data_IF_649280312051
#
_entry.id   IF_649280312051
#
_cell.length_a   1.000
_cell.length_b   1.000
_cell.length_c   1.000
_cell.angle_alpha   90.00
_cell.angle_beta   90.00
_cell.angle_gamma   90.00
#
_symmetry.space_group_name_H-M   'P 1'
#
loop_
_entity.id
_entity.type
_entity.pdbx_description
1 polymer ?
#
# COMPACT_ATOMS: atom_id res chain seq x y z
N UNK A 1 18.51 1.09 -17.16
CA UNK A 1 16.78 1.47 -16.93
C UNK A 1 16.71 2.83 -16.79
N UNK A 2 18.60 3.49 -15.59
CA UNK A 2 18.58 4.49 -15.49
C UNK A 2 18.92 5.22 -16.76
N UNK A 3 20.01 4.74 -17.79
CA UNK A 3 20.73 5.23 -19.21
C UNK A 3 19.09 6.11 -19.93
N UNK A 4 18.06 4.73 -20.05
CA UNK A 4 17.09 5.57 -20.75
C UNK A 4 16.35 6.58 -20.42
N UNK A 5 15.83 6.28 -18.89
CA UNK A 5 15.46 7.84 -18.30
C UNK A 5 16.22 9.08 -18.19
N UNK A 6 18.16 9.00 -18.44
CA UNK A 6 18.47 9.82 -18.54
C UNK A 6 18.58 10.45 -20.04
N UNK A 7 18.19 9.21 -21.11
CA UNK A 7 18.46 10.19 -22.38
C UNK A 7 16.35 10.62 -22.70
N UNK A 8 15.51 10.09 -22.38
CA UNK A 8 14.19 10.74 -21.80
C UNK A 8 14.13 12.38 -21.79
N UNK A 9 15.51 12.73 -21.14
CA UNK A 9 15.18 14.10 -19.70
C UNK A 9 16.12 15.14 -20.71
N UNK A 10 16.98 14.90 -21.79
CA UNK A 10 17.51 16.26 -22.57
C UNK A 10 16.62 16.50 -23.41
N UNK A 11 15.40 16.40 -23.50
CA UNK A 11 14.56 16.47 -24.74
C UNK A 11 13.43 17.66 -24.36
N UNK A 12 13.94 18.80 -23.99
CA UNK A 12 13.21 20.17 -23.67
C UNK A 12 12.23 20.48 -24.81
N UNK A 13 11.28 20.68 -24.82
CA UNK A 13 9.67 21.26 -25.46
C UNK A 13 9.58 19.85 -26.77
N UNK A 14 10.50 19.74 -27.21
CA UNK A 14 9.94 18.52 -28.77
C UNK A 14 10.00 17.39 -28.09
N UNK A 15 9.68 16.57 -26.84
CA UNK A 15 8.96 15.47 -26.08
C UNK A 15 7.77 15.39 -26.86
N UNK A 16 6.74 16.12 -26.66
CA UNK A 16 5.56 15.93 -26.68
C UNK A 16 5.49 15.92 -28.41
N UNK A 17 5.94 16.50 -29.55
CA UNK A 17 5.89 16.36 -30.80
C UNK A 17 6.77 15.47 -31.29
N UNK A 18 7.80 14.83 -30.47
CA UNK A 18 8.66 13.63 -31.09
C UNK A 18 7.85 12.82 -30.39
N UNK A 19 6.96 12.36 -29.43
CA UNK A 19 6.61 11.16 -28.87
C UNK A 19 5.11 10.81 -29.88
N UNK A 20 4.09 12.14 -29.94
CA UNK A 20 3.18 12.42 -30.86
C UNK A 20 3.52 11.70 -31.88
N UNK A 21 4.70 12.01 -32.64
CA UNK A 21 5.16 11.55 -34.15
C UNK A 21 5.74 10.02 -33.93
N UNK A 22 6.14 9.79 -33.13
CA UNK A 22 6.90 8.66 -33.06
C UNK A 22 5.36 7.17 -32.69
N UNK A 23 4.45 7.96 -32.35
CA UNK A 23 2.88 7.30 -32.09
C UNK A 23 2.22 7.80 -32.88
N UNK A 24 2.11 7.74 -34.29
CA UNK A 24 1.07 7.94 -34.97
C UNK A 24 -0.43 7.56 -34.92
N UNK A 25 -0.75 6.15 -34.12
CA UNK A 25 -1.79 5.16 -34.00
C UNK A 25 -2.25 5.74 -32.90
N UNK A 26 -1.93 7.17 -31.95
CA UNK A 26 -2.76 7.59 -30.68
C UNK A 26 -4.04 8.15 -31.73
N UNK A 27 -4.76 7.75 -30.20
CA UNK A 27 -6.21 8.04 -30.83
C UNK A 27 -6.09 9.73 -30.58
N UNK A 28 -7.27 10.26 -30.64
CA UNK A 28 -7.19 11.65 -30.49
C UNK A 28 -7.70 12.15 -28.78
N UNK A 29 -8.46 11.57 -28.44
CA UNK A 29 -8.63 11.35 -26.69
C UNK A 29 -6.72 11.35 -25.80
N UNK A 30 -6.23 10.20 -26.50
CA UNK A 30 -4.82 10.19 -25.89
C UNK A 30 -3.72 11.25 -26.53
N UNK A 31 -4.31 11.79 -27.22
CA UNK A 31 -3.02 12.79 -27.66
C UNK A 31 -3.47 14.45 -27.37
N UNK A 32 -4.71 13.97 -26.22
CA UNK A 32 -5.45 15.56 -25.98
C UNK A 32 -4.70 15.42 -24.00
N UNK A 33 -4.97 14.02 -23.46
CA UNK A 33 -4.45 13.70 -22.62
C UNK A 33 -3.02 14.23 -21.93
N UNK A 34 -2.34 13.33 -23.26
CA UNK A 34 -0.74 13.64 -23.01
C UNK A 34 -0.53 14.94 -23.24
N UNK A 35 -1.03 16.05 -23.98
CA UNK A 35 -0.56 17.33 -24.04
C UNK A 35 -0.76 17.98 -22.46
N UNK A 36 -2.04 18.09 -22.57
CA UNK A 36 -2.73 18.42 -21.24
C UNK A 36 -1.49 17.84 -19.87
N UNK A 37 -1.51 16.54 -19.58
CA UNK A 37 -0.12 16.22 -18.64
C UNK A 37 0.86 16.63 -18.63
N UNK A 38 1.47 16.60 -19.81
CA UNK A 38 3.37 17.09 -19.91
C UNK A 38 3.03 18.40 -20.35
N UNK A 39 2.15 19.16 -20.48
CA UNK A 39 2.59 20.57 -20.59
C UNK A 39 2.62 21.07 -19.24
N UNK A 40 1.66 20.39 -18.42
CA UNK A 40 1.64 21.18 -16.80
C UNK A 40 2.02 20.12 -16.23
N UNK A 41 3.46 20.02 -16.48
CA UNK A 41 4.37 18.86 -15.38
C UNK A 41 4.58 19.63 -14.40
N UNK A 42 4.86 19.20 -13.06
CA UNK A 42 5.99 19.52 -12.46
C UNK A 42 7.13 19.80 -12.47
N UNK A 43 8.05 20.70 -11.90
CA UNK A 43 9.57 21.25 -11.73
C UNK A 43 10.41 20.18 -11.50
N UNK A 44 11.35 19.11 -12.15
CA UNK A 44 11.68 18.11 -11.12
C UNK A 44 12.98 19.04 -9.59
N UNK A 45 13.14 19.54 -10.30
CA UNK A 45 14.28 20.67 -9.61
C UNK A 45 13.11 21.23 -8.27
N UNK A 46 12.40 21.61 -7.94
CA UNK A 46 11.58 21.86 -7.15
C UNK A 46 10.90 20.79 -6.59
N UNK A 47 10.82 20.11 -7.07
CA UNK A 47 10.15 18.60 -6.01
C UNK A 47 11.49 17.79 -5.87
N UNK A 48 12.60 18.06 -6.25
CA UNK A 48 14.02 17.52 -5.46
C UNK A 48 14.51 18.03 -3.98
N UNK A 49 14.17 19.26 -4.08
CA UNK A 49 14.83 20.64 -3.27
C UNK A 49 13.59 20.45 -2.48
N UNK A 50 12.42 20.73 -2.45
CA UNK A 50 11.27 20.58 -1.69
C UNK A 50 11.41 19.45 -0.76
N UNK A 51 11.92 17.95 -1.52
CA UNK A 51 11.82 16.65 -0.62
C UNK A 51 13.06 16.47 0.11
N UNK A 52 13.98 17.26 -0.03
CA UNK A 52 15.88 17.65 1.05
C UNK A 52 14.98 18.18 2.08
N UNK A 53 14.29 19.80 1.69
CA UNK A 53 14.18 20.64 2.98
C UNK A 53 12.84 20.12 3.45
N UNK A 54 12.00 19.42 3.23
CA UNK A 54 10.95 18.38 4.31
C UNK A 54 11.69 17.45 5.21
N UNK A 55 12.71 16.79 4.54
CA UNK A 55 13.73 15.61 5.20
C UNK A 55 14.39 16.09 6.14
N UNK A 56 14.77 17.50 5.80
CA UNK A 56 15.55 17.72 7.07
C UNK A 56 15.01 18.11 8.07
N UNK A 57 13.88 19.27 7.53
CA UNK A 57 12.70 19.50 8.92
C UNK A 57 12.42 18.33 9.88
N UNK A 58 11.85 17.21 9.62
CA UNK A 58 11.36 16.26 9.57
C UNK A 58 12.78 15.23 10.42
N UNK A 59 13.64 15.60 10.16
CA UNK A 59 14.77 14.67 10.23
C UNK A 59 15.20 15.91 12.53
N UNK A 60 15.44 16.82 11.93
CA UNK A 60 15.22 17.66 13.27
C UNK A 60 13.67 17.39 13.93
N UNK A 61 12.36 17.13 13.68
CA UNK A 61 11.56 17.46 14.63
C UNK A 61 11.06 15.85 15.54
N UNK A 62 11.68 15.04 14.67
CA UNK A 62 11.26 13.81 15.05
C UNK A 62 11.82 13.25 16.26
N UNK A 63 13.22 13.70 16.30
CA UNK A 63 13.91 13.09 17.79
C UNK A 63 13.07 14.21 18.84
N UNK A 64 12.47 14.93 19.21
CA UNK A 64 12.13 15.91 19.69
C UNK A 64 10.68 15.31 20.43
N UNK A 65 9.86 14.70 19.30
CA UNK A 65 8.67 14.17 19.98
C UNK A 65 9.37 12.79 20.73
N UNK A 66 10.01 12.01 19.72
CA UNK A 66 10.79 10.68 20.34
C UNK A 66 12.11 10.41 20.33
N UNK A 67 13.04 10.58 21.88
CA UNK A 67 13.84 11.31 22.00
C UNK A 67 15.24 9.49 21.85
N UNK A 68 14.20 8.30 21.60
CA UNK A 68 14.81 6.93 21.15
C UNK A 68 15.79 7.08 19.73
N UNK A 69 15.00 7.81 18.80
CA UNK A 69 15.49 7.70 17.18
C UNK A 69 16.44 9.29 17.29
N UNK A 70 17.56 9.04 16.89
CA UNK A 70 18.42 10.29 16.30
C UNK A 70 18.65 10.85 14.83
N UNK A 71 18.92 11.98 15.08
CA UNK A 71 18.99 12.47 13.56
C UNK A 71 19.74 11.93 12.35
N UNK A 72 20.87 11.31 12.81
CA UNK A 72 21.20 10.28 12.18
C UNK A 72 20.23 9.33 11.14
N UNK A 73 19.91 8.37 12.20
CA UNK A 73 18.92 7.39 11.45
C UNK A 73 18.43 7.92 10.88
N UNK A 74 17.29 8.93 11.21
CA UNK A 74 15.96 9.29 9.88
C UNK A 74 16.57 9.89 8.54
N UNK A 75 17.87 10.71 8.72
CA UNK A 75 18.84 11.10 7.57
C UNK A 75 19.10 9.76 6.63
N UNK A 76 19.83 9.21 7.51
CA UNK A 76 19.68 7.08 6.64
C UNK A 76 18.16 6.83 6.10
N UNK A 77 17.73 6.72 6.91
CA UNK A 77 16.48 6.55 6.11
C UNK A 77 15.59 7.20 4.96
N UNK A 78 15.84 8.79 5.14
CA UNK A 78 15.26 9.06 4.11
C UNK A 78 15.92 9.24 2.82
N UNK A 79 17.69 8.94 3.08
CA UNK A 79 18.04 8.69 1.67
C UNK A 79 17.76 7.09 1.50
N UNK A 80 17.35 6.12 2.00
CA UNK A 80 16.59 5.08 1.54
C UNK A 80 15.44 5.15 1.30
N UNK A 81 14.31 5.52 1.63
CA UNK A 81 13.23 5.21 1.55
C UNK A 81 12.85 5.72 0.30
N UNK A 82 13.13 6.66 -1.06
CA UNK A 82 13.08 7.07 -2.02
C UNK A 82 13.15 5.54 -3.32
N UNK A 83 14.15 4.40 -2.82
CA UNK A 83 14.44 3.40 -3.60
C UNK A 83 12.94 2.41 -2.75
N UNK A 84 12.56 2.26 -1.95
CA UNK A 84 11.37 1.52 -1.62
C UNK A 84 10.25 2.02 -2.32
N UNK A 85 9.82 3.21 -2.26
CA UNK A 85 9.44 4.55 -2.57
C UNK A 85 9.03 3.78 -4.43
N UNK A 86 10.10 3.97 -5.17
CA UNK A 86 9.90 3.54 -6.31
C UNK A 86 9.32 2.29 -6.57
N UNK A 87 9.87 1.51 -5.76
CA UNK A 87 9.20 -0.04 -6.56
C UNK A 87 8.50 -0.42 -6.05
N UNK A 88 7.42 0.43 -4.65
CA UNK A 88 6.23 0.39 -4.39
C UNK A 88 5.21 1.09 -4.96
N UNK A 89 5.85 2.10 -5.84
CA UNK A 89 4.59 3.39 -6.04
C UNK A 89 4.88 2.64 -7.87
N UNK A 90 5.89 1.80 -8.63
CA UNK A 90 6.14 1.19 -9.36
C UNK A 90 4.79 -0.22 -9.58
N UNK A 91 5.19 -1.05 -8.59
CA UNK A 91 3.95 -2.18 -7.67
C UNK A 91 2.69 -1.60 -7.96
N UNK A 92 2.37 -0.42 -7.53
CA UNK A 92 0.87 0.16 -7.77
C UNK A 92 0.35 0.94 -9.04
N UNK A 93 1.49 1.43 -10.03
CA UNK A 93 1.04 1.34 -10.82
C UNK A 93 0.57 0.22 -11.96
N UNK A 94 1.33 -0.97 -11.63
CA UNK A 94 0.54 -2.06 -12.36
C UNK A 94 -0.54 -3.03 -12.00
N UNK A 95 -0.56 -3.08 -10.81
CA UNK A 95 -1.21 -3.92 -9.62
C UNK A 95 -2.78 -2.80 -9.07
N UNK A 96 -2.44 -1.65 -9.17
CA UNK A 96 -3.52 -0.72 -9.11
C UNK A 96 -3.53 -0.82 -6.90
N UNK A 97 -2.64 -1.38 -6.15
CA UNK A 97 -2.33 -1.48 -4.93
C UNK A 97 -1.26 -1.40 -4.56
N UNK A 98 -1.36 -0.81 -3.38
CA UNK A 98 0.01 -0.44 -2.51
C UNK A 98 0.33 -1.16 -1.14
N UNK A 99 1.71 -1.90 -1.63
CA UNK A 99 2.38 -2.73 -0.29
C UNK A 99 2.84 -1.60 0.67
N UNK A 100 2.83 -0.54 0.67
CA UNK A 100 3.78 0.18 1.55
C UNK A 100 3.30 -0.12 3.18
N UNK A 101 2.18 -0.73 3.80
CA UNK A 101 2.35 -1.23 5.09
C UNK A 101 3.33 -2.31 5.31
N UNK A 102 3.66 -3.14 4.38
CA UNK A 102 4.69 -4.70 4.54
C UNK A 102 6.04 -4.11 4.12
N UNK A 103 6.36 -2.94 3.51
CA UNK A 103 7.87 -2.21 3.47
C UNK A 103 7.84 -1.86 4.58
N UNK A 104 6.68 -1.07 5.42
CA UNK A 104 7.10 -0.46 6.15
C UNK A 104 7.61 -1.27 7.91
N UNK A 105 6.50 -2.34 7.94
CA UNK A 105 6.62 -3.65 9.19
C UNK A 105 8.15 -4.21 8.65
N UNK A 106 8.84 -4.44 7.89
CA UNK A 106 9.81 -4.43 7.39
C UNK A 106 11.57 -3.61 7.67
N UNK A 107 10.69 -1.95 7.52
CA UNK A 107 11.63 -0.83 8.37
C UNK A 107 12.18 -1.18 9.63
N UNK A 108 10.63 -0.98 10.10
CA UNK A 108 10.38 -1.61 11.62
C UNK A 108 11.08 -2.51 12.10
N UNK A 109 11.13 -3.53 11.93
CA UNK A 109 12.16 -4.72 12.02
C UNK A 109 13.85 -4.47 12.09
N UNK A 110 14.16 -4.13 10.87
CA UNK A 110 15.66 -4.04 10.82
C UNK A 110 16.16 -2.61 11.71
N UNK A 111 15.37 -1.68 11.67
CA UNK A 111 15.49 -0.78 12.65
C UNK A 111 15.36 -0.66 14.13
N UNK A 112 14.53 -1.28 14.47
CA UNK A 112 14.67 -2.53 15.68
C UNK A 112 15.94 -3.57 16.30
N UNK A 113 15.95 -4.08 15.03
CA UNK A 113 17.18 -4.97 15.32
C UNK A 113 18.26 -4.31 15.55
N UNK A 114 18.53 -3.19 14.97
CA UNK A 114 19.83 -1.94 14.59
C UNK A 114 20.07 -2.03 16.23
N UNK A 115 18.84 -1.25 16.95
CA UNK A 115 19.03 -0.77 18.45
C UNK A 115 19.41 -1.84 19.48
N UNK A 116 18.51 -2.81 19.05
CA UNK A 116 18.84 -3.69 20.38
C UNK A 116 18.48 -3.31 21.81
N UNK A 117 17.87 -2.35 21.88
CA UNK A 117 17.56 -1.69 23.27
C UNK A 117 16.12 -2.11 23.34
N UNK A 118 15.53 -1.62 24.77
CA UNK A 118 14.32 -1.57 25.23
C UNK A 118 13.91 -0.44 24.38
N UNK A 119 14.33 0.75 24.36
CA UNK A 119 13.82 1.53 23.67
C UNK A 119 13.49 1.67 21.82
N UNK A 120 14.28 0.41 21.32
CA UNK A 120 14.19 0.20 19.95
C UNK A 120 12.71 -0.19 19.05
N UNK A 121 11.90 -0.68 20.15
CA UNK A 121 10.61 -0.84 19.53
C UNK A 121 10.00 0.41 18.84
N UNK A 122 9.93 1.60 19.98
CA UNK A 122 9.97 2.96 20.12
C UNK A 122 10.23 3.41 19.12
N UNK A 123 11.57 3.23 18.67
CA UNK A 123 12.70 4.02 17.41
C UNK A 123 12.16 3.21 16.61
N UNK A 124 11.92 1.62 16.00
CA UNK A 124 11.29 1.39 14.85
C UNK A 124 9.87 1.50 14.55
N UNK A 125 8.85 1.91 15.48
CA UNK A 125 7.65 2.28 14.79
C UNK A 125 7.28 3.80 14.55
N UNK A 126 8.42 4.59 14.95
CA UNK A 126 8.50 6.09 14.47
C UNK A 126 9.15 6.06 12.80
N UNK A 127 10.09 5.07 12.79
CA UNK A 127 10.33 4.63 11.53
C UNK A 127 10.04 4.48 10.70
N UNK A 128 8.86 3.41 10.99
CA UNK A 128 7.97 2.56 10.54
C UNK A 128 6.74 3.59 9.88
N UNK A 129 6.39 4.23 11.28
CA UNK A 129 5.63 5.42 10.74
C UNK A 129 5.72 6.27 9.78
N UNK A 130 7.19 6.79 9.57
CA UNK A 130 7.69 7.78 8.44
C UNK A 130 7.86 6.87 7.06
N UNK A 131 8.26 5.82 6.96
CA UNK A 131 8.18 4.76 5.99
C UNK A 131 6.84 4.81 5.10
N UNK A 132 5.82 4.42 6.41
CA UNK A 132 4.27 4.03 5.81
C UNK A 132 3.96 5.25 5.16
N UNK A 133 4.19 6.43 5.34
CA UNK A 133 3.59 7.85 4.66
C UNK A 133 4.39 8.44 3.87
N UNK A 134 5.20 7.93 3.31
CA UNK A 134 5.85 8.03 2.40
C UNK A 134 5.86 7.42 1.34
N UNK A 135 5.66 6.45 1.32
CA UNK A 135 5.24 4.96 0.40
C UNK A 135 3.56 5.26 0.03
N UNK A 136 3.11 5.44 1.04
CA UNK A 136 1.60 5.40 0.67
C UNK A 136 1.36 6.42 -0.28
N UNK A 137 1.88 8.14 0.44
CA UNK A 137 1.50 9.08 -0.24
C UNK A 137 2.09 8.97 -1.82
N UNK A 138 3.04 8.72 -2.30
CA UNK A 138 3.72 8.46 -3.27
C UNK A 138 2.73 7.20 -4.44
N UNK A 139 2.31 6.35 -3.75
CA UNK A 139 1.66 5.46 -4.48
C UNK A 139 0.32 5.76 -4.98
N UNK A 140 -0.59 6.47 -3.53
CA UNK A 140 -1.68 7.50 -3.73
C UNK A 140 -1.68 8.86 -5.19
N UNK A 141 -0.01 9.12 -4.93
CA UNK A 141 0.04 10.16 -6.36
C UNK A 141 0.01 9.41 -7.53
N UNK A 142 0.12 8.20 -7.69
CA UNK A 142 0.24 7.85 -9.01
C UNK A 142 -0.93 7.60 -9.16
N UNK A 143 -1.81 6.80 -8.67
CA UNK A 143 -3.40 6.85 -8.75
C UNK A 143 -4.23 8.22 -8.92
N UNK A 144 -4.04 8.96 -8.28
CA UNK A 144 -4.48 10.04 -8.41
C UNK A 144 -4.01 11.13 -9.62
N UNK A 145 -2.69 10.71 -9.75
CA UNK A 145 -2.43 11.44 -10.96
C UNK A 145 -2.55 10.52 -12.68
N UNK A 146 -3.06 9.39 -12.17
CA UNK A 146 -3.40 8.66 -13.34
C UNK A 146 -5.30 8.86 -13.54
N UNK A 147 -5.70 8.77 -12.89
CA UNK A 147 -7.31 9.89 -12.71
C UNK A 147 -7.39 11.23 -13.24
N UNK A 148 -6.56 11.77 -12.67
CA UNK A 148 -6.01 12.96 -13.28
C UNK A 148 -5.99 12.98 -15.10
N UNK A 149 -5.01 12.56 -15.31
CA UNK A 149 -4.92 11.45 -16.41
C UNK A 149 -6.38 11.51 -17.62
N UNK A 150 -6.77 10.69 -16.71
CA UNK A 150 -8.13 10.54 -17.58
C UNK A 150 -8.83 11.23 -17.69
N UNK A 151 -9.17 11.97 -16.54
CA UNK A 151 -10.51 13.31 -16.32
C UNK A 151 -9.68 14.58 -17.00
N UNK A 152 -8.69 14.73 -18.05
CA UNK A 152 -7.86 15.65 -18.38
C UNK A 152 -7.66 16.48 -17.06
N UNK A 153 -7.51 16.56 -15.72
CA UNK A 153 -6.96 17.91 -14.87
C UNK A 153 -5.62 17.64 -14.83
N UNK A 154 -5.26 18.65 -14.68
CA UNK A 154 -4.01 19.42 -14.79
C UNK A 154 -3.31 18.89 -13.26
N UNK A 155 -1.74 18.08 -13.57
CA UNK A 155 -1.34 17.46 -12.47
C UNK A 155 -0.77 18.30 -11.70
N UNK A 156 -0.38 19.74 -11.86
CA UNK A 156 -0.30 20.97 -10.76
C UNK A 156 -2.03 20.81 -9.86
N UNK A 157 -2.84 21.06 -10.37
CA UNK A 157 -4.00 20.91 -9.19
C UNK A 157 -3.91 19.74 -8.84
N UNK A 158 -3.95 18.73 -9.31
CA UNK A 158 -3.83 17.35 -8.43
C UNK A 158 -2.52 17.64 -7.16
N UNK A 159 -1.67 18.01 -7.07
CA UNK A 159 -0.94 17.93 -6.39
C UNK A 159 -0.87 19.31 -5.24
N UNK A 160 -1.57 20.28 -5.85
CA UNK A 160 -2.33 21.33 -4.99
C UNK A 160 -3.36 21.19 -3.93
N UNK A 161 -4.12 19.79 -4.50
CA UNK A 161 -5.33 19.21 -3.98
C UNK A 161 -4.51 18.53 -2.92
N UNK A 162 -3.57 17.49 -2.84
CA UNK A 162 -2.59 16.56 -1.98
C UNK A 162 -2.25 17.38 -0.79
N UNK A 163 -1.46 18.61 -1.29
CA UNK A 163 -1.12 19.85 -0.55
C UNK A 163 -2.36 19.81 0.90
N UNK A 164 -2.94 20.31 -0.11
CA UNK A 164 -4.86 21.12 0.98
C UNK A 164 -4.92 19.84 1.74
N UNK A 165 -4.91 18.33 0.91
CA UNK A 165 -5.42 18.00 2.23
C UNK A 165 -4.41 16.94 3.11
N UNK A 166 -3.33 17.40 3.00
CA UNK A 166 -2.51 17.01 4.54
C UNK A 166 -2.51 17.75 5.02
N UNK A 167 -2.66 19.16 4.87
CA UNK A 167 -2.11 20.20 5.49
C UNK A 167 -3.66 19.73 7.10
N UNK A 168 -5.09 19.63 6.17
CA UNK A 168 -6.56 19.35 6.99
C UNK A 168 -6.57 17.97 7.59
N UNK A 169 -5.38 16.89 6.81
CA UNK A 169 -5.47 16.04 7.43
C UNK A 169 -4.82 16.33 9.10
N UNK A 170 -3.60 16.84 9.10
CA UNK A 170 -2.40 16.92 9.95
C UNK A 170 -3.34 17.86 10.87
N UNK A 171 -4.62 18.76 11.19
CA UNK A 171 -5.21 18.99 11.93
C UNK A 171 -6.52 17.95 12.31
N UNK A 172 -7.08 17.75 11.55
CA UNK A 172 -7.79 16.72 11.76
C UNK A 172 -7.67 15.51 12.43
N UNK A 173 -6.53 14.60 12.15
CA UNK A 173 -6.32 13.52 12.38
C UNK A 173 -6.05 13.68 13.71
N UNK A 174 -5.22 14.49 14.48
CA UNK A 174 -4.82 14.46 15.88
C UNK A 174 -6.12 14.82 16.78
N UNK A 175 -6.84 15.47 16.22
CA UNK A 175 -8.63 16.25 16.71
C UNK A 175 -9.55 14.97 16.98
N UNK A 176 -9.38 14.19 16.12
CA UNK A 176 -10.12 12.87 16.14
C UNK A 176 -9.50 11.22 17.38
N UNK A 177 -8.35 11.57 16.91
CA UNK A 177 -7.61 10.86 18.47
C UNK A 177 -7.45 11.64 19.48
N UNK A 178 -7.73 12.50 19.64
CA UNK A 178 -8.02 13.04 21.54
C UNK A 178 -9.43 13.15 21.56
N UNK A 179 -10.79 13.06 20.52
CA UNK A 179 -11.89 12.54 20.77
C UNK A 179 -12.00 11.22 21.42
N UNK A 180 -11.48 10.32 20.82
CA UNK A 180 -11.34 8.98 21.35
C UNK A 180 -10.79 8.91 22.61
N UNK A 181 -9.61 9.55 23.01
CA UNK A 181 -8.50 9.66 23.87
C UNK A 181 -9.73 10.16 25.42
N UNK A 182 -10.40 11.08 24.81
CA UNK A 182 -11.17 11.62 26.14
C UNK A 182 -12.45 10.96 26.27
N UNK A 183 -13.07 10.34 25.60
CA UNK A 183 -14.36 9.22 25.41
C UNK A 183 -14.24 7.76 26.15
N UNK A 184 -12.45 7.75 26.30
CA UNK A 184 -12.43 6.63 26.55
C UNK A 184 -12.39 5.78 28.21
N UNK A 185 -12.96 5.51 28.98
CA UNK A 185 -13.06 5.22 30.28
C UNK A 185 -11.57 5.18 30.51
N UNK A 186 -11.28 5.95 31.90
CA UNK A 186 -10.00 5.91 32.66
C UNK A 186 -9.40 4.43 33.19
N UNK A 187 -10.22 3.85 33.59
CA UNK A 187 -9.21 2.66 33.48
C UNK A 187 -9.48 1.64 33.02
N UNK A 188 -9.34 1.75 31.38
CA UNK A 188 -9.28 1.27 30.32
C UNK A 188 -9.19 2.09 29.04
N UNK A 189 -8.02 2.80 29.14
CA UNK A 189 -7.32 3.65 27.69
C UNK A 189 -7.42 2.86 26.61
N UNK A 190 -7.07 3.30 25.32
CA UNK A 190 -7.57 3.22 23.97
C UNK A 190 -5.61 2.00 24.42
N UNK A 191 -6.19 1.01 23.35
CA UNK A 191 -5.50 -0.13 23.05
C UNK A 191 -4.88 -1.10 23.95
N UNK A 192 -5.91 -0.72 25.65
CA UNK A 192 -5.84 -1.85 26.43
C UNK A 192 -7.05 -2.93 25.65
N UNK A 193 -6.56 -4.46 26.16
CA UNK A 193 -7.54 -5.56 26.15
C UNK A 193 -8.93 -5.26 26.64
N UNK A 194 -9.42 -4.50 27.68
CA UNK A 194 -10.46 -4.34 27.94
C UNK A 194 -11.05 -3.14 27.83
N UNK A 195 -10.34 -1.98 26.71
CA UNK A 195 -10.83 -1.01 26.22
C UNK A 195 -12.67 -0.96 25.14
N UNK A 196 -12.96 0.00 25.36
CA UNK A 196 -14.28 -0.08 24.24
C UNK A 196 -13.38 0.26 22.53
N UNK A 197 -11.91 0.88 22.67
CA UNK A 197 -11.50 0.67 22.05
C UNK A 197 -9.82 0.40 21.38
N UNK A 198 -9.95 -1.31 21.33
CA UNK A 198 -8.93 -2.21 20.95
C UNK A 198 -8.07 -1.58 19.68
N UNK A 199 -6.86 -1.67 19.87
CA UNK A 199 -6.56 -1.19 18.74
C UNK A 199 -5.52 -2.52 18.48
N UNK A 200 -5.93 -3.55 17.89
CA UNK A 200 -5.59 -4.76 17.07
C UNK A 200 -4.26 -3.99 16.33
N UNK A 201 -3.94 -3.50 15.46
CA UNK A 201 -3.10 -3.29 14.54
C UNK A 201 -1.81 -2.68 15.55
N UNK A 202 -2.10 -2.17 16.20
CA UNK A 202 -0.63 -1.40 17.36
C UNK A 202 -0.46 -2.61 18.34
N UNK A 203 -0.77 -3.44 18.30
CA UNK A 203 -0.22 -4.90 19.22
C UNK A 203 0.41 -5.95 17.86
N UNK A 204 -0.26 -5.72 16.56
CA UNK A 204 0.79 -6.49 15.77
C UNK A 204 1.95 -5.91 15.49
N UNK A 205 1.91 -4.24 15.36
CA UNK A 205 3.36 -3.50 15.37
C UNK A 205 4.22 -3.76 16.09
N UNK A 206 3.59 -3.31 17.54
CA UNK A 206 4.82 -3.91 18.85
C UNK A 206 5.29 -5.40 18.87
N UNK A 207 4.21 -6.43 18.56
CA UNK A 207 4.84 -7.66 18.21
C UNK A 207 5.93 -7.52 17.48
N UNK A 208 6.18 -7.30 15.84
CA UNK A 208 6.81 -6.95 15.00
C UNK A 208 8.35 -6.46 15.43
N UNK A 209 8.19 -5.39 16.17
CA UNK A 209 9.07 -4.39 17.03
C UNK A 209 9.89 -5.26 18.18
N UNK A 210 9.31 -5.87 18.85
CA UNK A 210 9.69 -6.86 19.64
C UNK A 210 10.71 -7.97 19.05
N UNK A 211 9.89 -8.94 18.01
CA UNK A 211 10.53 -9.92 17.26
C UNK A 211 11.86 -8.74 16.44
N UNK A 212 11.75 -7.69 16.12
CA UNK A 212 12.82 -7.28 15.24
C UNK A 212 14.02 -7.05 16.27
N UNK A 213 14.03 -6.83 18.15
CA UNK A 213 14.70 -6.89 18.41
C UNK A 213 15.71 -7.40 19.03
N UNK A 214 15.41 -9.25 19.03
CA UNK A 214 15.98 -10.06 19.03
C UNK A 214 17.00 -10.44 16.82
N UNK A 215 16.62 -9.39 16.46
CA UNK A 215 17.31 -9.69 15.00
C UNK A 215 16.68 -10.52 14.50
N UNK A 216 17.07 -11.30 13.33
CA UNK A 216 17.14 -12.82 12.51
C UNK A 216 17.18 -13.98 13.48
N UNK A 217 18.04 -14.06 14.20
CA UNK A 217 17.75 -15.62 15.22
C UNK A 217 16.76 -15.22 15.92
N UNK A 218 15.06 -14.70 16.17
CA UNK A 218 13.82 -14.70 16.34
C UNK A 218 12.94 -14.99 14.82
N UNK A 219 13.67 -15.27 13.76
CA UNK A 219 13.10 -15.38 12.43
C UNK A 219 12.81 -16.77 12.41
N UNK A 220 11.81 -17.64 12.05
CA UNK A 220 11.57 -19.24 11.52
C UNK A 220 12.77 -19.37 10.66
N UNK A 221 12.82 -20.92 11.12
CA UNK A 221 14.12 -21.52 10.79
C UNK A 221 14.10 -21.42 9.05
N UNK A 222 15.16 -21.16 8.43
CA UNK A 222 15.09 -21.08 7.06
C UNK A 222 14.45 -19.94 6.31
N UNK A 223 13.66 -19.30 7.24
CA UNK A 223 13.34 -17.52 6.67
C UNK A 223 13.96 -17.26 5.30
N UNK A 224 15.35 -16.58 5.96
CA UNK A 224 16.16 -15.99 5.12
C UNK A 224 16.34 -16.89 3.55
N UNK A 225 16.58 -18.44 3.73
CA UNK A 225 16.84 -19.60 2.42
C UNK A 225 15.76 -19.18 1.89
N UNK A 226 14.52 -19.19 1.95
CA UNK A 226 13.56 -19.15 1.32
C UNK A 226 13.41 -17.81 0.68
N UNK A 227 13.62 -16.48 1.91
CA UNK A 227 13.84 -15.33 1.43
C UNK A 227 14.25 -14.95 0.00
N UNK A 228 15.98 -15.96 -0.33
CA UNK A 228 16.95 -15.84 -1.05
C UNK A 228 16.64 -16.44 -2.32
N UNK A 229 15.97 -18.05 -2.10
CA UNK A 229 15.52 -18.48 -2.98
C UNK A 229 14.38 -17.79 -4.29
N UNK A 230 13.56 -17.07 -3.43
CA UNK A 230 12.75 -16.34 -3.91
C UNK A 230 12.95 -15.06 -4.59
N UNK A 231 13.88 -14.36 -3.93
CA UNK A 231 14.79 -13.31 -5.20
C UNK A 231 15.21 -14.11 -5.66
N UNK A 232 16.12 -14.67 -5.97
CA UNK A 232 17.13 -15.49 -6.95
C UNK A 232 15.63 -15.67 -8.40
N UNK A 233 14.74 -16.80 -7.78
CA UNK A 233 13.46 -17.55 -8.80
C UNK A 233 12.60 -15.45 -9.76
N UNK A 234 12.70 -14.26 -8.52
CA UNK A 234 11.50 -13.53 -9.20
C UNK A 234 12.97 -12.59 -9.87
N UNK A 235 14.29 -12.38 -9.56
CA UNK A 235 15.44 -12.13 -10.65
C UNK A 235 15.44 -12.66 -12.05
N UNK A 236 15.86 -14.21 -11.63
CA UNK A 236 15.81 -15.11 -13.17
C UNK A 236 14.47 -14.77 -13.88
N UNK A 237 12.74 -14.61 -13.44
CA UNK A 237 11.60 -14.35 -14.22
C UNK A 237 11.57 -13.10 -14.91
N UNK A 238 12.10 -12.51 -14.32
CA UNK A 238 11.91 -11.02 -14.76
C UNK A 238 13.09 -10.75 -16.00
N UNK A 239 14.54 -11.15 -15.92
CA UNK A 239 15.41 -11.21 -16.69
C UNK A 239 14.92 -12.00 -18.05
N UNK A 240 14.54 -13.10 -17.61
CA UNK A 240 13.95 -13.72 -18.97
C UNK A 240 12.35 -12.83 -19.65
N UNK A 241 11.70 -12.21 -18.79
CA UNK A 241 10.59 -11.23 -19.29
C UNK A 241 11.56 -10.14 -19.93
N UNK A 242 12.45 -9.63 -19.89
CA UNK A 242 13.22 -8.45 -19.99
C UNK A 242 13.63 -9.57 -21.62
N UNK A 243 14.31 -9.71 -21.51
CA UNK A 243 14.87 -10.82 -22.84
C UNK A 243 14.23 -10.78 -23.92
N UNK A 244 12.68 -11.69 -23.54
CA UNK A 244 11.68 -11.99 -24.25
C UNK A 244 10.96 -10.90 -25.22
N UNK A 245 11.07 -9.95 -23.58
CA UNK A 245 10.17 -8.02 -24.70
C UNK A 245 11.24 -7.86 -25.69
N UNK A 246 12.67 -7.73 -25.19
CA UNK A 246 13.35 -7.47 -26.36
C UNK A 246 13.68 -7.69 -27.55
N UNK A 247 13.42 -9.49 -27.68
CA UNK A 247 13.80 -10.20 -28.50
C UNK A 247 12.30 -10.55 -29.37
N UNK A 248 11.24 -9.92 -29.16
CA UNK A 248 9.97 -10.29 -29.32
C UNK A 248 9.68 -11.93 -29.63
N UNK A 249 10.08 -12.69 -28.38
CA UNK A 249 9.37 -13.72 -28.65
C UNK A 249 8.27 -13.69 -27.73
N UNK A 250 7.48 -15.15 -28.42
CA UNK A 250 5.92 -15.37 -28.08
C UNK A 250 5.87 -15.85 -26.86
N UNK A 251 7.11 -16.08 -26.15
CA UNK A 251 6.92 -16.83 -24.49
C UNK A 251 6.41 -15.15 -23.45
N UNK A 252 7.09 -13.94 -24.10
CA UNK A 252 6.27 -12.84 -23.12
C UNK A 252 4.98 -12.80 -22.57
N UNK A 253 4.30 -13.61 -23.50
CA UNK A 253 2.32 -13.31 -22.84
C UNK A 253 2.49 -14.84 -22.20
N UNK A 254 3.34 -15.77 -21.67
CA UNK A 254 3.28 -16.73 -20.70
C UNK A 254 4.11 -16.37 -19.34
N UNK A 255 4.80 -15.16 -19.11
CA UNK A 255 5.65 -15.51 -18.16
C UNK A 255 4.86 -14.10 -17.41
N UNK A 256 5.04 -14.59 -16.09
CA UNK A 256 3.77 -13.82 -14.78
C UNK A 256 4.45 -12.97 -14.20
N UNK A 257 3.96 -12.01 -13.79
CA UNK A 257 4.23 -11.15 -13.58
C UNK A 257 4.39 -10.76 -11.89
N UNK A 258 5.74 -10.99 -11.57
CA UNK A 258 5.87 -11.54 -10.21
C UNK A 258 5.46 -10.56 -9.20
N UNK A 259 5.72 -9.01 -9.22
CA UNK A 259 4.82 -8.22 -8.37
C UNK A 259 3.30 -8.32 -8.13
N UNK A 260 2.61 -9.07 -9.57
CA UNK A 260 1.61 -9.28 -9.06
C UNK A 260 1.15 -10.60 -8.21
N UNK A 261 1.64 -11.43 -8.29
CA UNK A 261 2.00 -12.57 -7.69
C UNK A 261 2.21 -12.83 -6.46
N UNK A 262 3.21 -11.73 -5.96
CA UNK A 262 3.60 -11.48 -4.25
C UNK A 262 1.99 -10.54 -3.67
N UNK A 263 1.63 -9.94 -4.23
CA UNK A 263 0.04 -9.08 -3.65
C UNK A 263 -0.88 -10.12 -2.99
N UNK A 264 -1.13 -11.24 -3.10
CA UNK A 264 -2.20 -11.76 -2.52
C UNK A 264 -1.45 -12.55 -0.83
N UNK A 265 0.14 -12.61 -1.24
CA UNK A 265 0.28 -13.12 0.31
C UNK A 265 0.99 -12.23 1.04
N UNK A 266 0.66 -10.69 0.66
CA UNK A 266 0.79 -9.98 1.67
C UNK A 266 -0.49 -9.49 1.86
N UNK A 267 -1.62 -9.19 1.03
CA UNK A 267 -3.12 -8.50 1.46
C UNK A 267 -4.10 -9.55 1.92
N UNK A 268 -3.79 -11.00 1.47
CA UNK A 268 -4.26 -11.91 1.93
C UNK A 268 -5.51 -12.48 0.83
N UNK A 269 -5.58 -13.80 0.63
CA UNK A 269 -6.35 -14.60 -0.61
C UNK A 269 -7.75 -14.04 -0.43
N UNK A 270 -8.56 -12.76 0.12
CA UNK A 270 -10.13 -12.51 -0.63
C UNK A 270 -9.53 -11.89 -1.89
N UNK A 271 -8.73 -10.98 -1.82
CA UNK A 271 -8.67 -10.01 -3.03
C UNK A 271 -8.28 -11.00 -4.42
N UNK A 272 -7.42 -12.02 -3.83
CA UNK A 272 -6.95 -13.06 -4.74
C UNK A 272 -8.36 -13.58 -5.84
N UNK A 273 -9.49 -13.38 -4.53
CA UNK A 273 -11.03 -14.31 -5.46
C UNK A 273 -11.53 -13.30 -6.01
N UNK A 274 -11.55 -12.14 -5.36
CA UNK A 274 -12.36 -10.84 -6.16
C UNK A 274 -11.71 -10.46 -7.48
N UNK A 275 -9.86 -10.14 -7.49
CA UNK A 275 -9.76 -9.88 -8.57
C UNK A 275 -10.00 -11.23 -10.01
N UNK A 276 -10.18 -12.92 -9.42
CA UNK A 276 -10.10 -13.50 -9.90
C UNK A 276 -11.88 -13.49 -10.95
N UNK A 277 -12.83 -13.34 -9.86
CA UNK A 277 -14.00 -13.26 -10.51
C UNK A 277 -14.54 -11.72 -11.00
N UNK A 278 -13.68 -11.14 -10.62
CA UNK A 278 -14.08 -9.52 -11.75
C UNK A 278 -13.30 -10.18 -12.91
N UNK A 279 -12.14 -11.12 -13.09
CA UNK A 279 -11.68 -10.79 -14.38
C UNK A 279 -12.18 -11.95 -15.05
N UNK A 280 -12.49 -13.28 -14.51
CA UNK A 280 -14.00 -13.96 -15.27
C UNK A 280 -15.03 -13.23 -15.94
N UNK A 281 -15.67 -12.04 -14.96
CA UNK A 281 -17.05 -11.57 -15.09
C UNK A 281 -16.55 -10.55 -16.71
N UNK A 282 -15.36 -10.45 -16.75
CA UNK A 282 -14.68 -8.98 -17.68
C UNK A 282 -14.54 -10.20 -18.69
N UNK A 283 -13.91 -11.10 -18.98
CA UNK A 283 -13.84 -12.08 -20.22
C UNK A 283 -15.28 -12.34 -20.44
N UNK A 284 -15.83 -13.18 -19.92
CA UNK A 284 -16.99 -13.16 -20.29
C UNK A 284 -18.37 -12.13 -20.94
N UNK A 285 -18.16 -11.21 -20.19
CA UNK A 285 -18.75 -9.62 -20.62
C UNK A 285 -18.14 -9.46 -22.23
N UNK A 286 -16.54 -9.47 -22.19
CA UNK A 286 -16.04 -9.00 -23.51
C UNK A 286 -16.30 -9.94 -24.92
N UNK A 287 -16.65 -11.40 -24.60
CA UNK A 287 -16.80 -12.21 -25.12
C UNK A 287 -18.33 -12.58 -26.03
N UNK A 288 -19.15 -11.51 -24.91
CA UNK A 288 -20.60 -11.93 -25.28
C UNK A 288 -21.01 -9.79 -26.31
N UNK A 289 -20.64 -8.83 -25.73
CA UNK A 289 -20.53 -7.50 -25.98
C UNK A 289 -19.26 -7.06 -25.85
N UNK A 290 -18.42 -6.99 -26.74
CA UNK A 290 -16.76 -6.11 -26.54
C UNK A 290 -17.34 -4.53 -26.61
N UNK A 291 -17.95 -3.97 -26.91
CA UNK A 291 -18.28 -2.62 -27.26
C UNK A 291 -18.79 -2.23 -26.16
N UNK A 292 -19.73 -2.87 -25.65
CA UNK A 292 -20.46 -2.72 -24.25
C UNK A 292 -19.20 -2.50 -22.88
N UNK A 293 -18.22 -3.55 -22.90
CA UNK A 293 -17.62 -3.78 -21.81
C UNK A 293 -16.02 -2.90 -22.42
N UNK A 294 -16.00 -2.58 -23.37
CA UNK A 294 -15.10 -1.32 -23.52
C UNK A 294 -15.49 0.13 -23.03
N UNK A 295 -16.53 0.37 -22.56
CA UNK A 295 -17.16 1.41 -22.32
C UNK A 295 -17.32 1.67 -21.00
N UNK A 296 -18.24 0.12 -20.54
CA UNK A 296 -18.72 0.30 -19.22
C UNK A 296 -18.14 -0.15 -18.41
N UNK A 297 -16.82 -1.52 -18.47
CA UNK A 297 -16.28 -2.18 -17.33
C UNK A 297 -15.60 -1.30 -16.37
N UNK A 298 -14.90 -0.26 -16.62
CA UNK A 298 -14.56 0.83 -15.65
C UNK A 298 -15.55 1.33 -14.53
N UNK A 299 -16.86 1.71 -14.99
CA UNK A 299 -17.47 1.89 -14.36
C UNK A 299 -18.25 1.08 -13.61
N UNK A 300 -18.83 0.14 -13.98
CA UNK A 300 -19.05 -1.55 -13.32
C UNK A 300 -18.43 -1.84 -12.14
N UNK A 301 -17.11 -1.70 -12.17
CA UNK A 301 -15.85 -1.80 -11.34
C UNK A 301 -15.85 -0.99 -10.47
N UNK A 302 -15.69 0.36 -10.47
CA UNK A 302 -16.00 1.16 -9.99
C UNK A 302 -17.26 1.47 -9.09
N UNK A 303 -18.58 0.74 -9.16
CA UNK A 303 -19.77 0.53 -8.96
C UNK A 303 -19.60 -0.53 -7.72
N UNK A 304 -18.73 -1.98 -8.15
CA UNK A 304 -18.88 -2.39 -7.26
C UNK A 304 -17.63 -2.28 -6.03
N UNK A 305 -16.15 -1.79 -5.91
CA UNK A 305 -15.85 -1.33 -5.33
C UNK A 305 -16.34 -0.44 -4.18
N UNK A 306 -17.06 0.76 -4.82
CA UNK A 306 -17.67 1.68 -4.06
C UNK A 306 -18.99 1.01 -3.46
N UNK A 307 -19.29 0.02 -3.63
CA UNK A 307 -20.54 -0.42 -2.77
C UNK A 307 -20.23 -1.27 -1.97
N UNK A 308 -19.14 -1.88 -1.99
CA UNK A 308 -18.24 -2.66 -0.51
C UNK A 308 -17.99 -1.38 0.69
N UNK A 309 -17.44 -0.67 0.14
CA UNK A 309 -17.29 0.47 0.59
C UNK A 309 -18.39 1.50 1.44
N UNK A 310 -19.26 1.42 1.01
CA UNK A 310 -20.79 2.01 1.50
C UNK A 310 -21.35 1.18 2.63
N UNK A 311 -20.86 -0.65 2.57
CA UNK A 311 -20.90 -1.14 3.97
C UNK A 311 -20.59 -0.93 5.02
N UNK A 312 -19.29 -0.25 4.93
CA UNK A 312 -18.95 -0.23 6.06
C UNK A 312 -19.02 1.33 7.17
N UNK A 313 -20.23 1.59 6.23
CA UNK A 313 -21.29 3.07 7.40
C UNK A 313 -21.94 2.06 7.87
N UNK A 314 -22.98 1.17 7.59
CA UNK A 314 -23.93 0.35 8.14
C UNK A 314 -23.20 0.03 9.53
N UNK A 315 -22.06 -1.12 9.11
CA UNK A 315 -21.00 -1.61 9.92
C UNK A 315 -20.55 -1.00 11.13
N UNK A 316 -20.36 0.23 10.86
CA UNK A 316 -20.11 1.42 11.78
C UNK A 316 -21.07 1.58 12.44
N UNK A 317 -22.28 1.68 12.09
CA UNK A 317 -23.28 2.61 13.16
C UNK A 317 -23.54 1.30 13.85
N UNK A 318 -24.22 0.41 13.91
CA UNK A 318 -24.33 -1.10 14.48
C UNK A 318 -23.31 -1.02 15.46
N UNK A 319 -21.73 -1.05 15.27
CA UNK A 319 -20.95 -0.81 15.96
C UNK A 319 -20.87 0.21 17.48
N UNK A 320 -21.47 1.15 16.85
CA UNK A 320 -21.83 2.11 17.60
C UNK A 320 -23.12 1.74 18.31
N UNK A 321 -24.46 1.69 17.66
CA UNK A 321 -25.26 1.24 18.17
C UNK A 321 -24.75 -0.30 19.22
N UNK A 322 -23.51 -0.80 19.48
CA UNK A 322 -23.35 -2.23 20.25
C UNK A 322 -24.07 -3.58 19.94
N UNK A 323 -24.60 -3.44 18.76
CA UNK A 323 -25.83 -4.48 18.31
C UNK A 323 -24.40 -6.01 18.20
N UNK A 324 -25.26 -6.43 18.66
CA UNK A 324 -24.49 -8.28 19.06
C UNK A 324 -24.87 -8.42 17.69
N UNK A 325 -23.44 -9.22 16.98
CA UNK A 325 -23.56 -9.69 15.46
C UNK A 325 -25.15 -11.22 16.03
N UNK A 326 -25.88 -11.13 14.92
CA UNK A 326 -26.97 -12.24 15.54
C UNK A 326 -26.26 -13.46 15.09
N UNK A 327 -24.79 -14.01 14.55
CA UNK A 327 -24.38 -14.85 14.69
C UNK A 327 -22.86 -15.05 14.93
N UNK A 328 -22.25 -15.35 15.85
CA UNK A 328 -20.58 -15.55 16.13
C UNK A 328 -20.24 -16.64 15.25
N UNK A 329 -19.59 -16.62 13.96
CA UNK A 329 -19.20 -17.87 13.67
C UNK A 329 -17.26 -17.90 13.52
N UNK A 330 -16.47 -19.02 14.56
CA UNK A 330 -15.25 -19.18 14.81
C UNK A 330 -15.00 -20.86 13.60
N UNK A 331 -14.12 -20.38 12.73
CA UNK A 331 -13.69 -21.49 11.99
C UNK A 331 -12.30 -22.53 13.31
N UNK A 332 -12.48 -23.60 13.30
CA UNK A 332 -11.43 -24.30 14.21
C UNK A 332 -10.86 -25.10 13.08
N UNK A 333 -9.53 -25.45 13.00
CA UNK A 333 -8.74 -26.35 12.49
C UNK A 333 -9.03 -27.59 13.10
N UNK A 334 -9.29 -28.86 12.10
CA UNK A 334 -10.02 -30.02 12.38
C UNK A 334 -9.01 -30.65 13.68
N UNK A 335 -9.63 -31.23 14.00
CA UNK A 335 -9.11 -32.08 15.60
C UNK A 335 -9.49 -31.97 16.67
N UNK A 336 -8.33 -31.39 17.53
CA UNK A 336 -8.48 -31.66 19.47
C UNK A 336 -9.19 -30.42 19.44
N UNK A 337 -9.55 -29.54 18.83
CA UNK A 337 -10.48 -28.06 19.07
C UNK A 337 -11.66 -28.24 18.93
N UNK A 338 -11.71 -28.64 17.63
CA UNK A 338 -13.21 -28.95 17.15
C UNK A 338 -13.85 -29.98 17.87
N UNK A 339 -13.38 -31.09 18.43
CA UNK A 339 -13.67 -32.12 19.66
C UNK A 339 -14.07 -31.87 20.77
N UNK A 340 -13.39 -30.38 21.48
CA UNK A 340 -13.73 -29.98 22.80
C UNK A 340 -14.96 -28.64 21.58
N UNK A 341 -15.09 -28.29 21.32
CA UNK A 341 -16.24 -27.19 21.21
C UNK A 341 -17.46 -27.88 21.02
N UNK A 342 -17.17 -29.54 19.95
CA UNK A 342 -18.84 -30.33 19.58
C UNK A 342 -19.14 -30.73 20.84
N UNK A 343 -18.04 -30.77 22.22
CA UNK A 343 -18.19 -31.67 23.89
C UNK A 343 -19.44 -30.04 24.50
N UNK A 344 -18.57 -29.10 24.04
CA UNK A 344 -18.86 -27.68 24.98
C UNK A 344 -20.36 -27.38 24.20
N UNK A 345 -20.85 -27.24 22.83
CA UNK A 345 -21.88 -27.39 22.71
C UNK A 345 -23.12 -28.37 22.59
N UNK A 346 -22.81 -29.74 22.69
CA UNK A 346 -23.56 -30.49 23.27
C UNK A 346 -24.11 -30.76 24.88
N UNK A 347 -23.25 -29.77 25.68
CA UNK A 347 -23.14 -29.75 26.86
C UNK A 347 -24.41 -28.78 27.23
N UNK A 348 -24.35 -27.47 26.29
CA UNK A 348 -25.70 -26.22 26.29
C UNK A 348 -26.69 -27.07 25.43
N UNK A 349 -26.53 -27.76 24.57
CA UNK A 349 -28.19 -28.65 24.39
C UNK A 349 -28.90 -29.35 25.05
N UNK A 350 -28.33 -29.57 26.63
CA UNK A 350 -28.91 -30.74 27.55
C UNK A 350 -30.05 -29.79 28.27
N UNK A 351 -30.12 -28.83 28.17
CA UNK A 351 -30.59 -27.40 29.43
C UNK A 351 -31.65 -26.45 28.81
N UNK A 352 -32.83 -27.16 28.36
CA UNK A 352 -34.14 -27.14 27.87
C UNK A 352 -34.69 -27.90 28.66
#
# INVERSE_FOLDING_TARGET
MLIDFYKKRQEKDSGVTKYILKHPSLNYDDRKRLEVFIGNRLPVFGGVTGYIGIALICSVITPWIFHEIKFHHLVLLFISIPVFTFSNTYGTGLTDWSVAPTYAKFVLFLVAAWFSKPGAVIAGIAACAVAMMCLNISSQAVQDHRTGYMTLTSPRVVFAGHIYGILIGSVINPLIFLFFELNAKKTAPIGTKKSEYPCPSAAMYRAIGLLGMGGVKELPKHCLTFCFITVLITIALEIVRLVSQRKDWKLQYYIPCMTAIALPFLSGPTFTVDMTLGSILLIIWTKVNRQSAEILSSAVAAGLVSGDGIWYLPSALLGLFNVEPPMCMKFLASGKEVQIADAFLNTLGHKE
#
